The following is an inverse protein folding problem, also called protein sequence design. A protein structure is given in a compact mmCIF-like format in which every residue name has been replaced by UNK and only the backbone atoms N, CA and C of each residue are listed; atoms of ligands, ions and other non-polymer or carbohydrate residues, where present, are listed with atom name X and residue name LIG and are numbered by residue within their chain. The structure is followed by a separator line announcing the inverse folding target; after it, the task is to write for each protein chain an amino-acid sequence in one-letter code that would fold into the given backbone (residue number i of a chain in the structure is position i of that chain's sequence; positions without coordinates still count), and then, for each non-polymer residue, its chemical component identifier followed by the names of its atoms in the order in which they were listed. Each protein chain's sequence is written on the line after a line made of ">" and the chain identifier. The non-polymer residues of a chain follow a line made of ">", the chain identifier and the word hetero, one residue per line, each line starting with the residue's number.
data_IF_523692740207
#
_entry.id   IF_523692740207
#
_cell.length_a   1.000
_cell.length_b   1.000
_cell.length_c   1.000
_cell.angle_alpha   90.00
_cell.angle_beta   90.00
_cell.angle_gamma   90.00
#
_symmetry.space_group_name_H-M   'P 1'
#
loop_
_entity.id
_entity.type
_entity.pdbx_description
1 polymer ?
#
# COMPACT_ATOMS: atom_id res chain seq x y z
N UNK A 1 17.07 -26.97 10.02
CA UNK A 1 17.10 -26.14 10.32
C UNK A 1 15.49 -25.25 9.02
N UNK A 2 15.18 -26.82 8.39
CA UNK A 2 14.36 -26.23 7.04
C UNK A 2 12.52 -26.39 7.39
N UNK A 3 12.08 -26.38 8.72
CA UNK A 3 10.68 -26.66 8.86
C UNK A 3 10.39 -25.48 9.49
N UNK A 4 11.33 -24.49 10.48
CA UNK A 4 10.73 -23.31 11.06
C UNK A 4 9.15 -22.64 10.85
N UNK A 5 9.02 -22.12 9.78
CA UNK A 5 8.31 -21.48 8.69
C UNK A 5 7.52 -22.28 8.12
N UNK A 6 6.84 -23.30 7.92
CA UNK A 6 6.45 -24.13 7.22
C UNK A 6 4.95 -24.22 7.26
N UNK A 7 4.45 -23.63 6.19
CA UNK A 7 3.03 -24.12 6.02
C UNK A 7 1.99 -24.57 5.21
N UNK A 8 1.88 -25.80 5.23
CA UNK A 8 1.31 -26.65 3.88
C UNK A 8 -0.42 -27.14 4.06
N UNK A 9 -0.43 -26.66 3.55
CA UNK A 9 -2.00 -27.01 2.98
C UNK A 9 -2.41 -27.89 1.33
N UNK A 10 -3.47 -28.64 1.73
CA UNK A 10 -3.62 -29.34 0.38
C UNK A 10 -5.48 -29.02 -0.01
N UNK A 11 -5.61 -28.26 -1.50
CA UNK A 11 -6.51 -27.82 -1.92
C UNK A 11 -6.92 -28.99 -3.10
N UNK A 12 -8.54 -29.18 -3.53
CA UNK A 12 -8.62 -30.14 -3.82
C UNK A 12 -10.11 -29.14 -4.33
N UNK A 13 -10.33 -29.42 -6.10
CA UNK A 13 -11.96 -29.60 -6.20
C UNK A 13 -12.09 -31.40 -6.41
N UNK A 14 -13.54 -31.39 -7.89
CA UNK A 14 -13.70 -32.77 -7.89
C UNK A 14 -13.13 -33.37 -9.23
N UNK A 15 -12.50 -33.02 -9.35
CA UNK A 15 -11.65 -33.51 -10.63
C UNK A 15 -9.81 -32.97 -10.34
N UNK A 16 -9.24 -31.85 -9.31
CA UNK A 16 -8.21 -31.96 -9.19
C UNK A 16 -7.64 -31.51 -7.65
N UNK A 17 -6.46 -32.03 -7.64
CA UNK A 17 -5.75 -31.46 -6.17
C UNK A 17 -4.22 -31.18 -6.56
N UNK A 18 -3.87 -30.28 -5.55
CA UNK A 18 -3.01 -29.51 -5.53
C UNK A 18 -2.19 -29.38 -4.01
N UNK A 19 -0.94 -29.88 -3.82
CA UNK A 19 -0.16 -29.43 -2.50
C UNK A 19 0.55 -28.52 -2.34
N UNK A 20 0.28 -27.23 -1.10
CA UNK A 20 0.75 -25.70 -1.33
C UNK A 20 1.38 -25.88 0.02
N UNK A 21 2.54 -25.44 -0.29
CA UNK A 21 3.50 -24.88 0.78
C UNK A 21 3.96 -23.56 0.90
N UNK A 22 3.72 -23.08 1.64
CA UNK A 22 3.36 -21.10 1.13
C UNK A 22 5.03 -20.68 1.64
N UNK A 23 5.59 -21.09 2.50
CA UNK A 23 7.79 -20.78 2.51
C UNK A 23 8.23 -21.42 0.95
N UNK A 24 7.30 -22.05 0.09
CA UNK A 24 7.85 -21.79 -1.53
C UNK A 24 7.69 -20.36 -2.28
N UNK A 25 6.87 -19.93 -1.43
CA UNK A 25 6.92 -18.38 -2.66
C UNK A 25 5.92 -18.35 -3.26
N UNK A 26 5.62 -17.33 -4.26
CA UNK A 26 4.82 -16.77 -5.09
C UNK A 26 4.29 -17.65 -5.83
N UNK A 27 5.57 -17.88 -6.81
CA UNK A 27 5.37 -18.47 -7.87
C UNK A 27 5.07 -20.10 -7.67
N UNK A 28 4.90 -21.06 -6.47
CA UNK A 28 4.82 -22.40 -6.22
C UNK A 28 3.08 -22.06 -5.78
N UNK A 29 2.88 -20.63 -4.98
CA UNK A 29 1.13 -20.80 -4.91
C UNK A 29 0.62 -20.72 -5.85
N UNK A 30 1.01 -19.61 -6.94
CA UNK A 30 0.29 -19.35 -8.21
C UNK A 30 -0.02 -20.11 -8.94
N UNK A 31 1.33 -20.89 -9.64
CA UNK A 31 1.44 -22.33 -10.63
C UNK A 31 0.48 -23.37 -9.72
N UNK A 32 0.43 -23.46 -8.34
CA UNK A 32 -0.54 -24.52 -7.90
C UNK A 32 -2.25 -24.05 -8.01
N UNK A 33 -2.52 -22.79 -8.49
CA UNK A 33 -3.64 -22.35 -8.16
C UNK A 33 -3.81 -22.35 -9.73
N UNK A 34 -2.92 -22.11 -10.76
CA UNK A 34 -3.42 -22.18 -11.53
C UNK A 34 -3.95 -23.87 -12.47
N UNK A 35 -3.11 -24.57 -11.90
CA UNK A 35 -3.24 -25.80 -12.09
C UNK A 35 -4.71 -26.07 -11.73
N UNK A 36 -5.15 -26.25 -10.57
CA UNK A 36 -6.65 -25.86 -10.49
C UNK A 36 -7.79 -25.22 -11.07
N UNK A 37 -7.18 -24.47 -11.98
CA UNK A 37 -8.36 -23.90 -12.98
C UNK A 37 -8.15 -22.44 -12.40
N UNK A 38 -7.83 -21.66 -11.46
CA UNK A 38 -7.70 -20.51 -10.98
C UNK A 38 -6.82 -19.33 -11.01
N UNK A 39 -7.46 -18.21 -11.24
CA UNK A 39 -6.39 -16.91 -11.02
C UNK A 39 -5.98 -16.63 -9.36
N UNK A 40 -4.71 -16.25 -9.42
CA UNK A 40 -4.01 -16.00 -7.86
C UNK A 40 -5.36 -15.17 -7.21
N UNK A 41 -5.74 -14.26 -7.81
CA UNK A 41 -6.05 -13.22 -6.68
C UNK A 41 -7.87 -13.60 -6.67
N UNK A 42 -8.51 -14.40 -7.26
CA UNK A 42 -9.88 -14.47 -7.51
C UNK A 42 -10.23 -15.37 -6.78
N UNK A 43 -9.55 -16.16 -5.90
CA UNK A 43 -9.86 -17.72 -5.41
C UNK A 43 -10.14 -17.49 -3.95
N UNK A 44 -10.85 -17.84 -3.36
CA UNK A 44 -11.52 -17.67 -2.09
C UNK A 44 -11.56 -19.16 -1.88
N UNK A 45 -11.74 -19.62 -0.67
CA UNK A 45 -11.51 -20.97 0.43
C UNK A 45 -12.79 -21.79 0.44
N UNK A 46 -13.93 -20.96 -0.35
CA UNK A 46 -15.15 -21.55 -0.59
C UNK A 46 -15.10 -21.92 -2.18
N UNK A 47 -14.17 -21.48 -2.75
CA UNK A 47 -14.38 -22.50 -4.10
C UNK A 47 -13.51 -23.82 -4.23
N UNK A 48 -13.20 -24.41 -3.23
CA UNK A 48 -12.00 -25.49 -3.19
C UNK A 48 -12.62 -26.21 -1.86
N UNK A 49 -12.29 -27.55 -1.34
CA UNK A 49 -11.86 -28.54 -0.53
C UNK A 49 -10.47 -27.55 0.09
N UNK A 50 -10.53 -27.78 1.03
CA UNK A 50 -9.03 -27.31 1.76
C UNK A 50 -8.38 -28.11 3.03
N UNK A 51 -7.44 -28.39 3.49
CA UNK A 51 -6.94 -29.27 4.61
C UNK A 51 -5.67 -28.51 4.75
N UNK A 52 -5.41 -28.12 6.19
CA UNK A 52 -4.05 -27.32 6.32
C UNK A 52 -3.30 -28.99 6.90
N UNK A 53 -2.31 -28.82 6.31
CA UNK A 53 -1.38 -30.28 6.47
C UNK A 53 0.10 -30.46 7.59
N UNK A 54 0.12 -29.48 7.92
CA UNK A 54 1.66 -28.97 8.75
C UNK A 54 1.94 -27.25 8.88
N UNK A 55 1.43 -27.25 10.26
CA UNK A 55 2.16 -25.82 10.92
C UNK A 55 3.43 -25.89 11.54
N UNK A 56 4.24 -25.24 11.60
CA UNK A 56 5.54 -25.48 12.65
C UNK A 56 5.92 -24.41 13.47
N UNK A 57 4.42 -23.34 13.60
CA UNK A 57 4.73 -22.87 14.88
C UNK A 57 3.42 -22.30 15.29
N UNK A 58 3.18 -21.69 16.97
CA UNK A 58 1.85 -21.37 16.97
C UNK A 58 1.17 -20.11 16.51
N UNK A 59 2.04 -19.21 15.84
CA UNK A 59 1.32 -18.25 15.11
C UNK A 59 0.75 -18.46 13.83
N UNK A 60 1.37 -19.70 13.21
CA UNK A 60 0.93 -20.44 11.74
C UNK A 60 -0.53 -21.17 12.17
N UNK A 61 -0.53 -22.09 13.44
CA UNK A 61 -1.50 -22.34 14.05
C UNK A 61 -2.86 -21.95 14.36
N UNK A 62 -2.54 -20.45 14.83
CA UNK A 62 -3.31 -19.60 15.22
C UNK A 62 -3.81 -19.22 13.56
N UNK A 63 -3.20 -18.48 12.43
CA UNK A 63 -3.36 -18.27 11.32
C UNK A 63 -4.32 -19.44 10.41
N UNK A 64 -3.61 -20.48 10.73
CA UNK A 64 -5.23 -21.64 9.92
C UNK A 64 -6.43 -21.58 10.67
N UNK A 65 -6.60 -21.27 12.35
CA UNK A 65 -7.66 -21.29 13.12
C UNK A 65 -8.58 -19.98 12.59
N UNK A 66 -7.80 -19.33 12.32
CA UNK A 66 -8.69 -17.79 11.93
C UNK A 66 -9.09 -17.62 10.38
N UNK A 67 -8.98 -18.47 9.88
CA UNK A 67 -9.48 -18.81 7.80
C UNK A 67 -10.49 -19.64 8.16
N UNK A 68 -11.48 -18.61 7.33
CA UNK A 68 -12.47 -18.82 6.77
C UNK A 68 -12.95 -19.26 5.60
N UNK A 69 -14.19 -19.47 4.69
CA UNK A 69 -13.79 -20.27 3.30
C UNK A 69 -14.32 -18.82 2.67
N UNK A 70 -14.17 -17.74 3.19
CA UNK A 70 -15.00 -16.26 2.78
C UNK A 70 -13.33 -15.29 1.98
N UNK A 71 -12.42 -15.93 2.85
CA UNK A 71 -10.87 -15.35 2.86
C UNK A 71 -10.60 -16.01 1.42
N UNK A 72 -9.57 -15.14 0.83
CA UNK A 72 -8.82 -15.12 0.24
C UNK A 72 -7.82 -15.84 -0.11
N UNK A 73 -7.42 -17.29 -0.58
CA UNK A 73 -6.15 -17.87 -0.41
C UNK A 73 -4.62 -16.95 -0.51
N UNK A 74 -4.82 -15.69 -1.58
CA UNK A 74 -3.84 -14.77 -1.28
C UNK A 74 -3.90 -13.98 -0.63
N UNK A 75 -4.23 -13.72 0.29
CA UNK A 75 -4.47 -13.04 1.68
C UNK A 75 -4.04 -13.65 2.75
N UNK A 76 -4.06 -14.92 2.85
CA UNK A 76 -3.54 -15.95 3.33
C UNK A 76 -2.37 -16.02 3.21
N UNK A 77 -1.85 -16.49 1.91
CA UNK A 77 -0.31 -16.27 1.80
C UNK A 77 0.07 -14.92 2.13
N UNK A 78 0.10 -13.53 2.22
CA UNK A 78 -0.09 -12.36 2.53
C UNK A 78 0.28 -11.86 4.03
N UNK A 79 -0.55 -12.99 4.74
CA UNK A 79 -0.62 -12.92 6.07
C UNK A 79 0.61 -14.05 6.63
N UNK A 80 0.80 -14.80 5.89
CA UNK A 80 2.26 -15.48 6.42
C UNK A 80 3.66 -14.82 5.39
N UNK A 81 3.52 -14.18 4.53
CA UNK A 81 4.75 -13.53 4.11
C UNK A 81 4.93 -11.95 5.20
N UNK A 82 3.76 -11.68 5.78
CA UNK A 82 4.21 -10.87 7.18
C UNK A 82 5.12 -11.24 8.12
N UNK A 83 4.62 -12.49 8.99
CA UNK A 83 4.89 -13.91 9.73
C UNK A 83 6.28 -14.25 9.38
N UNK A 84 6.72 -14.27 7.77
CA UNK A 84 7.98 -15.07 7.65
C UNK A 84 9.00 -13.52 7.27
N UNK A 85 8.52 -12.57 6.88
CA UNK A 85 8.98 -11.71 6.32
C UNK A 85 9.35 -10.42 6.70
N UNK A 86 9.05 -10.34 7.79
CA UNK A 86 9.06 -8.77 8.35
C UNK A 86 9.50 -9.01 9.99
N UNK A 87 10.46 -8.63 10.52
CA UNK A 87 11.19 -9.21 11.42
C UNK A 87 10.95 -8.36 12.51
N UNK A 88 10.13 -9.32 13.95
CA UNK A 88 9.90 -8.86 14.88
C UNK A 88 8.08 -8.72 14.95
N UNK A 89 7.80 -9.11 13.80
CA UNK A 89 6.34 -9.10 13.27
C UNK A 89 5.58 -10.40 14.13
N UNK A 90 6.12 -11.61 14.24
CA UNK A 90 5.67 -12.40 15.09
C UNK A 90 5.80 -12.47 16.48
N UNK A 91 6.53 -11.56 17.20
CA UNK A 91 5.97 -11.42 18.44
C UNK A 91 5.28 -10.18 18.47
N UNK A 92 4.97 -9.41 17.84
CA UNK A 92 3.83 -8.43 17.89
C UNK A 92 2.47 -8.67 17.72
N UNK A 93 2.75 -10.22 16.28
CA UNK A 93 1.29 -10.62 16.39
C UNK A 93 1.16 -11.65 17.85
N UNK A 94 1.94 -12.38 18.27
CA UNK A 94 1.51 -13.57 19.41
C UNK A 94 0.88 -12.07 20.31
N UNK A 95 1.28 -11.09 20.85
CA UNK A 95 0.74 -10.17 21.67
C UNK A 95 -0.54 -9.72 21.43
N UNK A 96 -0.68 -9.47 20.22
CA UNK A 96 -2.37 -9.09 19.67
C UNK A 96 -3.08 -10.06 19.91
N UNK A 97 -2.61 -11.53 19.02
CA UNK A 97 -3.49 -12.93 19.81
C UNK A 97 -3.78 -12.90 21.23
N UNK A 98 -2.50 -12.67 22.19
CA UNK A 98 -3.24 -12.52 23.57
C UNK A 98 -4.04 -11.51 24.23
N UNK A 99 -3.97 -10.20 23.63
CA UNK A 99 -4.79 -9.37 23.86
C UNK A 99 -5.89 -9.33 23.10
N UNK A 100 -6.25 -10.54 22.04
CA UNK A 100 -7.69 -10.75 21.47
C UNK A 100 -8.24 -9.36 20.44
N UNK A 101 -6.97 -9.06 19.83
CA UNK A 101 -6.92 -7.51 18.93
C UNK A 101 -6.92 -8.39 17.76
N UNK A 102 -7.00 -9.43 17.43
CA UNK A 102 -6.97 -10.19 16.13
C UNK A 102 -7.78 -11.38 16.00
N UNK A 103 -8.68 -11.07 15.13
CA UNK A 103 -9.46 -12.49 14.97
C UNK A 103 -9.55 -12.70 13.48
N UNK A 104 -9.50 -11.89 12.80
CA UNK A 104 -9.41 -12.83 10.95
C UNK A 104 -8.07 -12.26 10.21
N UNK A 105 -8.11 -12.58 9.14
CA UNK A 105 -7.30 -12.66 8.17
C UNK A 105 -6.72 -11.23 8.02
N UNK A 106 -8.12 -10.54 8.31
CA UNK A 106 -8.00 -8.94 7.65
C UNK A 106 -7.53 -8.26 8.64
N UNK A 107 -7.68 -8.46 9.89
CA UNK A 107 -7.08 -8.17 11.09
C UNK A 107 -5.55 -7.99 10.86
N UNK A 108 -4.69 -9.57 10.75
CA UNK A 108 -3.73 -9.55 10.92
C UNK A 108 -3.35 -8.78 9.88
N UNK A 109 -3.65 -8.47 7.92
CA UNK A 109 -3.30 -7.71 7.09
C UNK A 109 -3.23 -5.97 7.36
N UNK A 110 -3.87 -5.88 8.30
CA UNK A 110 -4.05 -4.73 9.02
C UNK A 110 -3.11 -4.13 9.82
N UNK A 111 -2.56 -5.21 10.78
CA UNK A 111 -1.45 -5.13 12.22
C UNK A 111 -0.63 -4.91 11.06
N UNK A 112 -0.47 -6.28 10.10
CA UNK A 112 1.02 -6.28 9.26
C UNK A 112 1.71 -4.84 8.55
N UNK A 113 0.59 -4.30 8.00
CA UNK A 113 0.19 -3.47 7.29
C UNK A 113 1.56 -1.94 7.98
N UNK A 114 0.80 -1.84 9.50
CA UNK A 114 0.49 -0.82 10.22
C UNK A 114 1.99 -1.21 11.05
N UNK A 115 2.41 -1.82 11.26
CA UNK A 115 3.37 -2.72 11.65
C UNK A 115 4.98 -2.25 11.06
N UNK A 116 4.62 -2.86 9.77
CA UNK A 116 5.59 -2.94 8.68
C UNK A 116 5.92 -0.83 8.62
N UNK A 117 4.75 -0.14 8.38
CA UNK A 117 4.38 1.24 8.57
C UNK A 117 5.28 1.95 9.62
N UNK A 118 5.01 1.34 10.76
CA UNK A 118 5.73 1.69 12.12
C UNK A 118 7.21 1.62 11.91
N UNK A 119 8.34 -0.01 11.75
CA UNK A 119 9.44 -0.12 11.82
C UNK A 119 9.93 0.81 10.92
N UNK A 120 9.22 0.84 9.69
CA UNK A 120 9.42 1.70 8.58
C UNK A 120 9.93 3.39 8.86
N UNK A 121 9.07 4.04 9.54
CA UNK A 121 9.04 4.90 10.36
C UNK A 121 10.12 5.37 11.42
N UNK A 122 10.48 4.19 12.02
CA UNK A 122 10.91 4.11 13.25
C UNK A 122 12.36 4.15 12.68
N UNK A 123 13.03 3.25 11.79
CA UNK A 123 14.04 3.29 11.23
C UNK A 123 14.53 4.13 9.95
N UNK A 124 13.99 5.16 9.97
CA UNK A 124 14.08 5.95 8.84
C UNK A 124 13.91 5.16 7.30
N UNK A 125 13.73 4.13 7.76
CA UNK A 125 12.98 3.02 6.21
C UNK A 125 11.91 2.83 5.48
N UNK A 126 11.21 4.21 5.58
CA UNK A 126 10.10 4.49 4.67
C UNK A 126 9.97 3.09 3.90
N UNK A 127 9.15 2.21 3.81
CA UNK A 127 9.17 1.01 2.74
C UNK A 127 9.65 1.94 1.17
N UNK A 128 10.39 2.07 0.67
CA UNK A 128 10.68 2.75 -0.77
C UNK A 128 9.44 1.74 -1.67
N UNK A 129 8.39 2.31 -1.77
CA UNK A 129 6.91 2.08 -2.17
C UNK A 129 7.45 1.84 -3.14
N UNK A 130 8.36 0.71 -3.76
CA UNK A 130 8.91 0.34 -5.21
C UNK A 130 9.93 1.74 -5.09
N UNK A 131 11.17 1.56 -5.89
CA UNK A 131 11.91 2.98 -6.32
C UNK A 131 11.10 3.49 -7.57
N UNK A 132 9.88 3.61 -7.21
CA UNK A 132 8.90 3.67 -8.54
C UNK A 132 9.56 5.86 -9.28
N UNK A 133 10.37 5.48 -10.43
CA UNK A 133 10.81 6.56 -10.78
C UNK A 133 10.55 7.26 -11.47
N UNK A 134 10.00 8.66 -11.31
CA UNK A 134 9.34 9.60 -11.30
C UNK A 134 8.73 9.89 -12.70
N UNK A 135 9.65 8.87 -13.60
CA UNK A 135 9.05 8.68 -15.17
C UNK A 135 7.97 7.79 -15.17
N UNK A 136 8.02 6.96 -14.63
CA UNK A 136 7.02 5.57 -14.39
C UNK A 136 5.58 6.01 -14.00
N UNK A 137 5.47 7.23 -12.79
CA UNK A 137 4.19 7.67 -12.32
C UNK A 137 3.36 8.49 -12.80
N UNK A 138 2.15 8.26 -13.03
CA UNK A 138 1.09 8.56 -13.70
C UNK A 138 0.34 9.51 -13.31
N UNK A 139 0.06 10.69 -13.61
CA UNK A 139 -0.60 11.67 -11.98
C UNK A 139 -1.79 11.97 -13.08
N UNK A 140 -2.72 12.46 -11.92
CA UNK A 140 -3.88 12.90 -12.44
C UNK A 140 -4.00 14.50 -12.29
N UNK A 141 -4.26 15.07 -13.58
CA UNK A 141 -4.46 16.24 -13.28
C UNK A 141 -5.56 17.12 -12.79
N UNK A 142 -5.33 17.67 -11.92
CA UNK A 142 -6.05 18.98 -11.00
C UNK A 142 -5.42 20.64 -11.02
N UNK A 143 -6.77 21.20 -10.91
CA UNK A 143 -6.77 22.63 -10.28
C UNK A 143 -6.77 22.96 -8.51
N UNK A 144 -5.76 23.37 -8.42
CA UNK A 144 -5.62 23.56 -6.78
C UNK A 144 -5.37 25.26 -6.48
N UNK A 145 -6.21 25.97 -5.57
CA UNK A 145 -6.19 27.39 -5.48
C UNK A 145 -5.92 28.27 -6.99
N UNK A 146 -6.78 28.11 -7.96
CA UNK A 146 -6.80 28.45 -9.21
C UNK A 146 -5.30 28.07 -10.07
N UNK A 147 -4.62 27.11 -9.38
CA UNK A 147 -3.24 26.82 -10.17
C UNK A 147 -3.44 25.58 -10.52
N UNK A 148 -3.09 25.02 -11.81
CA UNK A 148 -2.55 23.98 -12.22
C UNK A 148 -1.81 23.14 -11.67
N UNK A 149 -1.84 21.81 -11.22
CA UNK A 149 -1.05 20.89 -10.63
C UNK A 149 -1.87 19.12 -10.86
N UNK A 150 -0.75 18.52 -10.52
CA UNK A 150 -0.79 17.12 -10.48
C UNK A 150 -1.35 16.42 -9.23
N UNK A 151 -1.89 15.65 -9.33
CA UNK A 151 -1.75 14.73 -8.08
C UNK A 151 -1.54 13.54 -8.10
N UNK A 152 -0.67 12.59 -6.91
CA UNK A 152 -0.46 10.78 -7.10
C UNK A 152 -0.62 10.75 -5.61
N UNK A 153 -1.75 9.34 -5.42
CA UNK A 153 -1.16 8.54 -3.78
C UNK A 153 -0.13 8.26 -3.47
N UNK A 154 1.12 8.67 -4.69
CA UNK A 154 2.52 8.62 -3.99
C UNK A 154 2.89 9.39 -3.23
N UNK A 155 3.81 8.81 -2.60
CA UNK A 155 4.63 10.23 -1.19
C UNK A 155 6.16 10.52 -2.50
N UNK A 156 6.11 11.53 -2.82
CA UNK A 156 7.52 12.34 -3.59
C UNK A 156 8.52 12.71 -2.87
N UNK A 157 9.57 12.55 -3.00
CA UNK A 157 10.74 12.93 -2.28
C UNK A 157 10.94 14.55 -3.39
N UNK A 158 11.27 15.47 -2.45
CA UNK A 158 12.21 16.80 -3.14
C UNK A 158 13.36 16.53 -4.00
N UNK A 159 14.01 15.31 -3.54
CA UNK A 159 15.47 15.11 -4.24
C UNK A 159 14.98 14.33 -5.74
N UNK A 160 13.60 14.10 -5.86
CA UNK A 160 13.77 13.47 -7.08
C UNK A 160 12.84 14.16 -7.97
N UNK A 161 12.50 15.39 -7.23
CA UNK A 161 12.16 16.43 -8.46
C UNK A 161 12.69 17.23 -9.15
N UNK A 162 12.35 17.93 -10.26
CA UNK A 162 13.05 18.51 -11.37
C UNK A 162 13.08 20.19 -9.92
N UNK A 163 14.40 20.94 -10.37
CA UNK A 163 14.22 22.19 -9.65
C UNK A 163 13.10 23.11 -10.24
N UNK A 164 13.06 23.89 -8.99
CA UNK A 164 11.47 25.22 -9.68
C UNK A 164 9.91 24.55 -9.07
N UNK A 165 10.12 22.75 -9.54
CA UNK A 165 9.03 22.57 -8.91
C UNK A 165 8.39 22.63 -7.84
N UNK A 166 6.97 23.62 -7.55
CA UNK A 166 6.69 22.96 -6.20
C UNK A 166 6.04 21.56 -5.66
N UNK A 167 5.84 21.26 -4.43
CA UNK A 167 5.65 20.17 -3.87
C UNK A 167 5.01 20.40 -2.44
N UNK A 168 4.04 19.78 -2.37
CA UNK A 168 2.87 19.81 -0.79
C UNK A 168 2.11 18.38 -1.37
N UNK A 169 2.46 17.93 0.28
CA UNK A 169 1.33 17.05 0.63
C UNK A 169 0.28 17.19 0.68
N UNK A 170 -1.02 16.13 0.62
CA UNK A 170 -2.25 16.28 1.09
C UNK A 170 -2.76 15.38 2.21
N UNK A 171 -3.85 15.84 3.16
CA UNK A 171 -4.08 14.98 4.07
C UNK A 171 -5.42 14.89 4.16
N UNK A 172 -6.12 13.67 4.10
CA UNK A 172 -7.45 13.20 4.65
C UNK A 172 -8.30 13.75 5.87
N UNK A 173 -9.34 14.03 4.97
CA UNK A 173 -10.20 13.58 6.45
C UNK A 173 -9.79 12.52 7.80
N UNK A 174 -10.33 12.68 8.58
CA UNK A 174 -10.12 11.53 9.84
C UNK A 174 -11.26 10.45 9.86
N UNK A 175 -12.18 10.35 9.00
CA UNK A 175 -13.13 9.29 8.65
C UNK A 175 -12.74 8.67 7.64
N UNK A 176 -11.57 8.92 6.83
CA UNK A 176 -11.50 8.22 5.57
C UNK A 176 -11.84 7.91 4.53
N UNK A 177 -12.98 9.49 4.64
CA UNK A 177 -13.91 9.15 3.17
C UNK A 177 -12.82 10.02 2.06
N UNK A 178 -11.65 10.11 2.16
CA UNK A 178 -11.03 10.19 1.00
C UNK A 178 -11.16 12.17 0.76
N UNK A 179 -11.65 12.36 1.38
CA UNK A 179 -11.79 14.07 1.05
C UNK A 179 -10.67 14.69 1.81
N UNK A 180 -10.05 15.81 0.79
CA UNK A 180 -8.76 16.21 1.21
C UNK A 180 -8.81 17.27 1.87
N UNK A 181 -8.30 17.63 3.39
CA UNK A 181 -8.93 18.81 3.94
C UNK A 181 -7.68 19.63 4.10
N UNK A 182 -6.37 19.46 3.79
CA UNK A 182 -5.12 20.40 4.03
C UNK A 182 -3.88 20.16 3.19
N UNK A 183 -3.33 20.75 2.91
CA UNK A 183 -2.26 20.72 1.97
C UNK A 183 -0.88 21.21 2.92
N UNK A 184 0.10 20.93 2.82
CA UNK A 184 1.33 21.27 3.42
C UNK A 184 2.67 20.54 3.09
N UNK A 185 4.05 21.03 3.82
CA UNK A 185 4.94 20.56 3.79
C UNK A 185 5.40 18.81 3.66
N UNK A 186 4.91 19.36 5.05
CA UNK A 186 5.49 17.41 5.36
C UNK A 186 3.96 16.87 6.33
N UNK A 187 3.38 15.95 6.00
CA UNK A 187 2.31 15.43 6.43
C UNK A 187 2.50 14.16 7.16
N UNK A 188 2.21 14.11 8.40
CA UNK A 188 2.74 13.26 9.33
C UNK A 188 1.29 12.13 9.56
N UNK A 189 0.56 12.53 9.73
CA UNK A 189 -0.98 12.09 10.04
C UNK A 189 -2.10 11.93 8.89
N UNK A 190 -2.63 11.03 8.80
CA UNK A 190 -3.84 10.56 7.17
C UNK A 190 -3.46 11.22 6.10
N UNK A 191 -1.91 10.96 5.98
CA UNK A 191 -1.04 11.20 4.40
C UNK A 191 -2.18 10.87 3.64
N UNK A 192 -2.43 11.85 2.43
CA UNK A 192 -3.25 10.83 1.22
C UNK A 192 -2.53 11.10 -0.22
N UNK A 193 -1.27 11.98 -0.41
CA UNK A 193 -0.80 12.07 -1.54
C UNK A 193 0.02 13.19 -1.53
N UNK A 194 0.50 13.36 -2.74
CA UNK A 194 1.64 14.75 -3.44
C UNK A 194 0.92 14.99 -4.05
N UNK A 195 1.19 16.68 -4.23
CA UNK A 195 0.74 17.58 -5.20
C UNK A 195 1.67 18.11 -5.94
N UNK A 196 1.82 18.36 -6.79
CA UNK A 196 3.25 18.91 -7.83
C UNK A 196 2.57 20.14 -8.88
N UNK A 197 2.81 21.27 -8.43
CA UNK A 197 2.92 22.20 -9.43
C UNK A 197 4.23 23.49 -9.91
N UNK A 198 4.04 24.07 -10.84
CA UNK A 198 5.09 25.09 -11.07
C UNK A 198 4.71 26.36 -10.61
N UNK A 199 3.35 26.46 -9.64
CA UNK A 199 3.19 27.60 -9.35
C UNK A 199 2.97 27.80 -7.96
N UNK A 200 3.98 28.35 -7.18
CA UNK A 200 3.91 28.60 -5.30
C UNK A 200 2.14 29.07 -4.84
N UNK A 201 1.81 27.67 -3.99
CA UNK A 201 0.47 27.84 -3.38
C UNK A 201 1.56 28.68 -2.04
N UNK A 202 0.65 29.77 -1.36
CA UNK A 202 0.62 30.11 0.19
C UNK A 202 0.53 28.94 0.99
N UNK A 203 1.51 28.63 1.99
CA UNK A 203 0.97 28.22 3.16
C UNK A 203 1.04 29.27 4.37
N UNK A 204 0.46 29.20 5.45
CA UNK A 204 0.48 29.49 6.73
C UNK A 204 0.98 28.54 7.76
N UNK A 205 2.13 29.08 8.72
CA UNK A 205 2.75 28.53 9.35
C UNK A 205 3.04 26.64 8.95
N UNK A 206 3.49 26.24 7.38
CA UNK A 206 3.65 25.56 6.95
C UNK A 206 2.80 24.29 6.73
N UNK A 207 1.56 24.78 6.29
CA UNK A 207 0.21 24.15 5.89
C UNK A 207 -1.09 25.03 5.28
N UNK A 208 -1.90 24.94 4.80
CA UNK A 208 -2.93 25.79 4.10
C UNK A 208 -4.27 24.37 4.03
N UNK A 209 -5.51 25.12 4.74
CA UNK A 209 -6.25 24.18 4.86
C UNK A 209 -7.08 24.21 3.37
N UNK A 210 -7.89 23.20 2.95
CA UNK A 210 -8.41 22.84 1.67
C UNK A 210 -9.76 22.67 2.23
N UNK A 211 -11.02 23.71 1.57
CA UNK A 211 -12.35 22.36 0.96
C UNK A 211 -12.50 22.42 -0.19
N UNK A 212 -12.32 20.43 -0.31
CA UNK A 212 -11.71 20.25 -1.54
C UNK A 212 -13.06 20.69 -2.48
N UNK A 213 -14.21 20.95 -2.48
CA UNK A 213 -15.28 21.00 -2.74
C UNK A 213 -14.92 22.95 -3.99
N UNK A 214 -14.87 23.40 -2.92
CA UNK A 214 -14.29 25.13 -3.76
C UNK A 214 -12.77 25.21 -4.29
N UNK A 215 -11.65 24.73 -3.85
CA UNK A 215 -10.33 25.04 -3.73
C UNK A 215 -9.80 23.90 -4.70
N UNK A 216 -10.80 22.64 -5.19
CA UNK A 216 -9.70 21.62 -5.75
C UNK A 216 -11.40 21.28 -6.79
N UNK A 217 -10.21 20.81 -8.18
CA UNK A 217 -11.02 20.43 -9.34
C UNK A 217 -10.35 19.35 -9.82
N UNK A 218 -10.63 17.75 -9.96
CA UNK A 218 -9.71 16.58 -10.64
C UNK A 218 -10.67 16.73 -12.22
N UNK A 219 -9.84 17.21 -12.83
CA UNK A 219 -9.52 16.67 -14.59
C UNK A 219 -10.49 15.31 -14.87
N UNK A 220 -11.11 15.02 -15.18
CA UNK A 220 -12.19 13.90 -16.28
C UNK A 220 -10.93 13.23 -16.72
N UNK A 221 -9.85 13.81 -17.54
CA UNK A 221 -9.27 13.27 -18.37
C UNK A 221 -7.71 11.99 -18.19
N UNK A 222 -7.37 11.23 -18.71
CA UNK A 222 -6.67 10.15 -18.63
C UNK A 222 -5.37 10.82 -18.24
N UNK A 223 -4.87 9.98 -17.21
CA UNK A 223 -3.77 10.31 -16.63
C UNK A 223 -2.51 10.49 -17.01
N UNK A 224 -1.80 12.12 -16.70
CA UNK A 224 -0.47 12.38 -17.38
C UNK A 224 1.11 12.30 -16.55
N UNK A 225 1.84 12.20 -17.20
CA UNK A 225 3.24 11.90 -17.41
C UNK A 225 4.07 13.45 -17.05
N UNK A 226 4.95 13.41 -15.86
CA UNK A 226 5.09 14.57 -15.61
C UNK A 226 5.73 15.85 -16.34
N UNK A 227 6.59 14.74 -17.62
CA UNK A 227 6.97 15.76 -18.89
C UNK A 227 5.47 16.52 -19.41
N UNK A 228 4.74 15.60 -20.02
CA UNK A 228 4.06 16.27 -20.73
C UNK A 228 2.99 17.49 -20.05
N UNK A 229 2.88 17.28 -18.51
CA UNK A 229 2.45 18.45 -17.94
C UNK A 229 3.46 19.80 -17.71
N UNK A 230 5.02 19.15 -17.80
CA UNK A 230 5.72 20.47 -17.77
C UNK A 230 5.90 21.19 -19.22
N UNK A 231 5.28 20.25 -20.40
CA UNK A 231 5.13 21.12 -21.61
C UNK A 231 4.47 21.63 -21.80
N UNK A 232 3.16 21.53 -20.76
CA UNK A 232 1.63 22.43 -21.07
C UNK A 232 1.83 23.31 -20.19
N UNK A 233 2.87 23.17 -18.88
CA UNK A 233 3.11 24.66 -17.54
C UNK A 233 4.48 23.93 -17.67
N UNK A 234 5.38 24.96 -18.29
CA UNK A 234 6.71 25.21 -18.01
C UNK A 234 6.86 25.75 -16.48
N UNK A 235 8.18 25.68 -15.91
CA UNK A 235 9.14 25.71 -15.07
C UNK A 235 9.48 27.72 -15.54
N UNK A 236 8.87 28.31 -14.83
CA UNK A 236 9.34 29.77 -14.84
C UNK A 236 10.87 29.95 -14.13
N UNK A 237 12.09 30.32 -14.66
CA UNK A 237 12.65 30.51 -14.13
C UNK A 237 12.28 32.18 -13.22
N UNK A 238 12.41 31.96 -11.84
CA UNK A 238 12.41 33.34 -11.31
C UNK A 238 14.14 34.16 -11.54
N UNK A 239 13.60 34.86 -12.42
CA UNK A 239 15.03 35.55 -12.65
C UNK A 239 15.01 36.41 -10.44
N UNK A 240 15.90 36.39 -9.50
CA UNK A 240 15.87 36.80 -8.35
C UNK A 240 17.13 36.91 -8.60
N UNK A 241 18.05 37.98 -8.90
CA UNK A 241 19.22 38.33 -8.66
C UNK A 241 19.38 38.99 -7.71
N UNK A 242 20.41 39.08 -6.88
CA UNK A 242 20.63 39.00 -5.72
C UNK A 242 19.97 38.91 -4.11
#
# INVERSE_FOLDING_TARGET
>A
MKDKNSFKMVLWTDDRKVYIDLSKGYDHVSNSLHKLGYYPYDIKFSHVRFKFTHQSNENLKYLAHVITKDDYIMDVFRAYQYLNRVEGFDKHLSMLIKTQHVHSIKDILIQGNLYQLYNNNKNNNIPNTQKIKLEDIRFQEITIFSKHALFTPYRIDNKDLPKGLYRYECQCDDNQDGIITMIGKCIHVNFWGTILTTKKIGLHHGYRNVDEIKDMLFADARSISLHDYLKKYPIVKSNHSR
#
